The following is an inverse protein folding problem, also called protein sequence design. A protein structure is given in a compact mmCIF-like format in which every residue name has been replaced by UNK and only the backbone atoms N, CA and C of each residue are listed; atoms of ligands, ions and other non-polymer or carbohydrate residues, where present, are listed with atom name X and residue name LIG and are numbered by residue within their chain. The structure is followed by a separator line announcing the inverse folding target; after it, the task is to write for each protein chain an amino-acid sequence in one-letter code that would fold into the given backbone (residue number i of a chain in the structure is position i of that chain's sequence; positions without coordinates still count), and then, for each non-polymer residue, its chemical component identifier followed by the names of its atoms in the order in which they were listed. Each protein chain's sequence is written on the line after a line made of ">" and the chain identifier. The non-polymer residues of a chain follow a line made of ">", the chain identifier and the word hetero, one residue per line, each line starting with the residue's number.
data_IF_883884591715
#
_entry.id   IF_883884591715
#
_cell.length_a   1.000
_cell.length_b   1.000
_cell.length_c   1.000
_cell.angle_alpha   90.00
_cell.angle_beta   90.00
_cell.angle_gamma   90.00
#
_symmetry.space_group_name_H-M   'P 1'
#
loop_
_entity.id
_entity.type
_entity.pdbx_description
1 polymer ?
#
# COMPACT_ATOMS: atom_id res chain seq x y z
N UNK A 1 20.66 5.02 18.17
CA UNK A 1 21.53 3.63 17.87
C UNK A 1 21.24 3.65 15.97
N UNK A 2 22.94 4.17 15.94
CA UNK A 2 22.89 3.55 14.68
C UNK A 2 22.63 2.54 13.88
N UNK A 3 22.12 2.01 12.85
CA UNK A 3 21.54 1.05 11.79
C UNK A 3 22.99 0.55 11.42
N UNK A 4 23.47 -0.95 11.57
CA UNK A 4 24.35 -1.60 10.89
C UNK A 4 24.24 -1.46 9.45
N UNK A 5 25.61 -1.04 8.95
CA UNK A 5 25.87 -0.85 7.42
C UNK A 5 25.09 -1.60 6.69
N UNK A 6 25.51 -3.12 6.69
CA UNK A 6 24.37 -4.22 5.83
C UNK A 6 22.74 -3.72 5.88
N UNK A 7 22.12 -3.23 7.35
CA UNK A 7 21.16 -3.09 7.09
C UNK A 7 20.58 -1.37 6.34
N UNK A 8 21.17 -0.37 6.12
CA UNK A 8 21.96 0.61 5.52
C UNK A 8 21.47 0.25 4.18
N UNK A 9 22.16 -0.38 4.05
CA UNK A 9 22.50 -0.76 2.36
C UNK A 9 21.32 -1.67 1.68
N UNK A 10 20.68 -2.83 2.49
CA UNK A 10 19.83 -3.31 2.29
C UNK A 10 18.27 -2.39 2.35
N UNK A 11 18.28 -1.29 2.68
CA UNK A 11 16.94 -0.29 2.93
C UNK A 11 17.27 0.40 1.72
N UNK A 12 18.20 0.64 1.20
CA UNK A 12 18.46 1.49 -0.15
C UNK A 12 18.34 0.98 -1.56
N UNK A 13 18.54 -0.47 -1.06
CA UNK A 13 18.74 -1.20 -2.29
C UNK A 13 17.17 -1.48 -2.60
N UNK A 14 15.93 -1.96 -1.13
CA UNK A 14 14.55 -2.12 -1.44
C UNK A 14 13.93 -0.69 -1.90
N UNK A 15 14.48 0.53 -1.48
CA UNK A 15 13.35 1.62 -2.02
C UNK A 15 13.75 1.71 -3.29
N UNK A 16 15.26 1.58 -4.52
CA UNK A 16 15.14 1.48 -5.60
C UNK A 16 14.12 0.36 -6.01
N UNK A 17 13.93 -0.62 -5.44
CA UNK A 17 13.63 -1.73 -5.92
C UNK A 17 11.74 -1.22 -6.30
N UNK A 18 11.55 -0.72 -5.26
CA UNK A 18 9.93 -0.39 -4.91
C UNK A 18 9.92 0.80 -5.92
N UNK A 19 11.02 1.82 -5.99
CA UNK A 19 10.69 3.04 -6.78
C UNK A 19 10.58 2.53 -8.10
N UNK A 20 11.31 1.63 -8.75
CA UNK A 20 11.11 1.02 -9.76
C UNK A 20 10.13 0.15 -10.21
N UNK A 21 9.50 -0.50 -9.37
CA UNK A 21 8.26 -1.28 -9.74
C UNK A 21 6.99 -0.07 -9.78
N UNK A 22 7.01 0.54 -8.55
CA UNK A 22 6.01 1.77 -8.69
C UNK A 22 5.54 2.74 -10.40
N UNK A 23 7.07 2.97 -11.19
CA UNK A 23 7.41 4.07 -12.46
C UNK A 23 6.73 2.81 -13.15
N UNK A 24 7.20 1.33 -13.39
CA UNK A 24 7.16 0.72 -14.60
C UNK A 24 5.15 0.71 -14.42
N UNK A 25 4.65 0.76 -13.10
CA UNK A 25 3.41 -0.16 -12.91
C UNK A 25 2.42 1.64 -13.25
N UNK A 26 2.94 2.23 -13.06
CA UNK A 26 2.40 3.76 -13.44
C UNK A 26 2.59 3.78 -14.97
N UNK A 27 3.58 3.70 -15.22
CA UNK A 27 3.77 3.46 -17.12
C UNK A 27 3.04 2.68 -17.90
N UNK A 28 2.59 1.38 -17.33
CA UNK A 28 1.55 0.80 -17.64
C UNK A 28 0.29 0.93 -17.46
N UNK A 29 -0.71 1.34 -16.37
CA UNK A 29 -2.18 1.92 -15.81
C UNK A 29 -1.78 2.65 -17.09
N UNK A 30 -0.96 3.92 -17.42
CA UNK A 30 -1.45 5.07 -18.28
C UNK A 30 -1.29 4.26 -20.21
N UNK A 31 -0.76 3.54 -20.37
CA UNK A 31 -1.35 2.65 -21.81
C UNK A 31 -2.19 2.71 -22.30
N UNK A 32 -2.65 2.90 -23.26
CA UNK A 32 -3.89 3.03 -24.07
C UNK A 32 -5.16 1.96 -23.95
N UNK A 33 -4.11 0.58 -23.89
CA UNK A 33 -5.04 -0.24 -23.62
C UNK A 33 -5.72 -0.55 -22.48
N UNK A 34 -5.58 0.17 -21.14
CA UNK A 34 -6.46 0.27 -20.21
C UNK A 34 -7.17 1.78 -20.03
N UNK A 35 -7.12 2.26 -21.14
CA UNK A 35 -7.65 3.40 -20.53
C UNK A 35 -9.44 3.44 -20.31
N UNK A 36 -9.79 2.73 -20.80
CA UNK A 36 -11.60 2.46 -20.09
C UNK A 36 -11.35 2.04 -18.84
N UNK A 37 -10.66 1.06 -18.64
CA UNK A 37 -10.37 0.82 -16.65
C UNK A 37 -9.98 1.48 -16.35
N UNK A 38 -9.25 2.66 -16.65
CA UNK A 38 -8.86 3.60 -15.82
C UNK A 38 -9.53 4.53 -14.83
N UNK A 39 -10.41 5.14 -16.29
CA UNK A 39 -11.86 6.00 -16.77
C UNK A 39 -13.11 5.09 -15.45
N UNK A 40 -13.13 4.11 -15.64
CA UNK A 40 -14.34 3.30 -14.79
C UNK A 40 -14.03 3.00 -13.57
N UNK A 41 -12.63 3.03 -13.09
CA UNK A 41 -11.95 2.72 -11.85
C UNK A 41 -11.96 4.03 -11.11
N UNK A 42 -11.55 5.40 -11.67
CA UNK A 42 -11.69 6.85 -11.61
C UNK A 42 -13.06 6.89 -10.78
N UNK A 43 -14.12 7.22 -11.43
CA UNK A 43 -15.38 6.98 -11.36
C UNK A 43 -15.81 6.37 -10.20
N UNK A 44 -15.15 4.81 -10.44
CA UNK A 44 -15.63 4.11 -9.28
C UNK A 44 -15.28 4.23 -7.60
N UNK A 45 -13.96 4.52 -8.00
CA UNK A 45 -13.39 5.18 -6.63
C UNK A 45 -14.07 6.48 -6.09
N UNK A 46 -13.79 7.67 -6.83
CA UNK A 46 -14.89 8.59 -6.40
C UNK A 46 -16.45 8.61 -6.07
N UNK A 47 -17.05 7.23 -6.34
CA UNK A 47 -18.25 7.12 -5.87
C UNK A 47 -19.08 8.18 -6.74
N UNK A 48 -18.76 8.78 -7.99
CA UNK A 48 -18.97 10.04 -8.85
C UNK A 48 -19.61 11.19 -8.07
N UNK A 49 -18.59 11.38 -6.88
CA UNK A 49 -19.11 12.40 -6.18
C UNK A 49 -17.91 13.90 -6.51
N UNK A 50 -16.65 12.83 -6.53
CA UNK A 50 -15.44 14.21 -6.38
C UNK A 50 -15.68 14.13 -8.36
N UNK A 51 -15.81 14.87 -8.92
CA UNK A 51 -15.50 15.50 -10.13
C UNK A 51 -14.52 16.18 -10.78
N UNK A 52 -13.04 16.08 -9.84
CA UNK A 52 -11.97 16.29 -9.97
C UNK A 52 -11.27 15.77 -11.52
N UNK A 53 -10.84 15.99 -12.12
CA UNK A 53 -9.59 15.34 -12.77
C UNK A 53 -8.50 14.71 -12.25
N UNK A 54 -7.81 14.06 -12.55
CA UNK A 54 -6.70 12.85 -12.06
C UNK A 54 -5.40 13.94 -12.26
N UNK A 55 -5.92 15.17 -13.55
CA UNK A 55 -4.69 15.84 -13.43
C UNK A 55 -4.69 17.13 -12.24
N UNK A 56 -6.10 17.16 -11.35
CA UNK A 56 -6.20 18.44 -10.38
C UNK A 56 -6.30 18.29 -9.13
N UNK A 57 -6.36 16.63 -9.00
CA UNK A 57 -6.55 15.94 -7.65
C UNK A 57 -4.75 16.40 -7.07
N UNK A 58 -4.91 16.35 -5.72
CA UNK A 58 -3.78 16.57 -5.12
C UNK A 58 -2.86 15.06 -4.62
N UNK A 59 -1.62 14.78 -4.05
CA UNK A 59 -0.61 13.90 -4.49
C UNK A 59 -1.05 12.77 -3.56
N UNK A 60 -1.81 13.24 -2.38
CA UNK A 60 -1.79 12.15 -1.50
C UNK A 60 -3.30 11.06 -2.09
N UNK A 61 -4.58 11.76 -2.15
CA UNK A 61 -5.36 11.17 -2.56
C UNK A 61 -5.32 10.40 -4.55
N UNK A 62 -4.28 10.79 -5.04
CA UNK A 62 -3.88 10.26 -6.28
C UNK A 62 -2.98 9.16 -5.59
N UNK A 63 -2.23 9.38 -4.88
CA UNK A 63 -1.19 7.86 -4.34
C UNK A 63 -2.49 6.71 -4.04
N UNK A 64 -3.37 6.93 -2.71
CA UNK A 64 -4.37 6.68 -2.67
C UNK A 64 -5.02 5.75 -3.69
N UNK A 65 -5.57 6.48 -4.65
CA UNK A 65 -6.32 6.13 -6.08
C UNK A 65 -5.44 4.83 -6.70
N UNK A 66 -4.39 5.13 -6.84
CA UNK A 66 -3.04 4.21 -7.55
C UNK A 66 -3.05 3.14 -6.82
N UNK A 67 -2.53 3.08 -5.57
CA UNK A 67 -2.71 1.99 -4.69
C UNK A 67 -4.13 0.95 -5.01
N UNK A 68 -4.88 1.81 -4.93
CA UNK A 68 -6.34 0.65 -4.83
C UNK A 68 -6.30 0.18 -6.25
N UNK A 69 -6.42 0.74 -7.58
CA UNK A 69 -6.27 0.65 -8.71
C UNK A 69 -5.28 -0.53 -9.39
N UNK A 70 -4.24 0.03 -8.52
CA UNK A 70 -3.13 -1.17 -8.81
C UNK A 70 -3.31 -2.36 -8.52
N UNK A 71 -4.14 -2.49 -7.05
CA UNK A 71 -4.12 -3.65 -6.33
C UNK A 71 -5.24 -4.64 -5.93
N UNK A 72 -6.10 -3.81 -6.40
CA UNK A 72 -7.83 -3.95 -6.22
C UNK A 72 -8.86 -4.19 -7.15
N UNK A 73 -8.65 -2.95 -8.45
CA UNK A 73 -9.43 -2.90 -9.56
C UNK A 73 -9.10 -4.05 -10.21
N UNK A 74 -10.50 -4.85 -10.75
CA UNK A 74 -10.48 -5.91 -11.67
C UNK A 74 -10.30 -5.21 -13.29
N UNK A 75 -9.46 -5.38 -13.81
CA UNK A 75 -9.59 -5.02 -15.13
C UNK A 75 -10.78 -5.67 -15.90
N UNK A 76 -10.93 -5.23 -17.20
CA UNK A 76 -12.55 -5.34 -17.66
C UNK A 76 -12.08 -6.94 -18.44
N UNK A 77 -10.86 -6.97 -19.07
CA UNK A 77 -10.82 -7.71 -19.97
C UNK A 77 -10.10 -9.04 -19.57
N UNK A 78 -9.23 -8.94 -18.31
CA UNK A 78 -8.49 -9.83 -18.04
C UNK A 78 -9.38 -10.40 -16.53
N UNK A 79 -10.08 -9.48 -16.00
CA UNK A 79 -10.63 -10.06 -14.43
C UNK A 79 -9.69 -10.27 -13.76
N UNK A 80 -8.83 -9.70 -13.77
CA UNK A 80 -7.50 -9.53 -12.77
C UNK A 80 -7.12 -8.12 -12.42
N UNK A 81 -6.76 -7.69 -11.55
CA UNK A 81 -5.54 -6.93 -10.76
C UNK A 81 -4.57 -6.49 -11.66
N UNK A 82 -4.24 -4.99 -11.70
CA UNK A 82 -3.02 -4.73 -13.05
C UNK A 82 -1.68 -5.24 -12.32
N UNK A 83 -1.29 -5.63 -10.82
CA UNK A 83 -0.09 -5.57 -10.47
C UNK A 83 -0.37 -7.58 -10.53
N UNK A 84 -1.27 -7.88 -10.92
CA UNK A 84 -1.52 -9.33 -10.92
C UNK A 84 -0.64 -9.60 -12.61
N UNK A 85 -1.43 -8.76 -13.42
CA UNK A 85 -1.15 -8.88 -14.56
C UNK A 85 0.44 -8.42 -15.32
N UNK A 86 0.82 -7.61 -15.00
CA UNK A 86 2.36 -7.08 -14.44
C UNK A 86 3.22 -8.12 -13.99
N UNK A 87 2.76 -8.93 -13.24
CA UNK A 87 3.31 -10.06 -12.90
C UNK A 87 3.43 -11.12 -14.31
N UNK A 88 2.02 -11.53 -14.39
CA UNK A 88 1.84 -12.68 -15.14
C UNK A 88 2.53 -12.29 -16.90
N UNK A 89 2.82 -11.05 -17.32
CA UNK A 89 3.60 -10.70 -18.73
C UNK A 89 5.30 -10.60 -18.29
N UNK A 90 5.35 -9.96 -17.02
CA UNK A 90 7.02 -9.70 -16.72
C UNK A 90 7.61 -11.09 -15.84
N UNK A 91 7.16 -11.47 -15.05
CA UNK A 91 8.05 -12.39 -14.09
C UNK A 91 9.41 -13.44 -14.81
N UNK A 92 8.74 -13.60 -15.62
CA UNK A 92 10.32 -14.17 -16.64
C UNK A 92 11.62 -13.28 -16.87
N UNK A 93 11.21 -12.14 -16.90
CA UNK A 93 12.15 -10.85 -17.05
C UNK A 93 12.75 -10.28 -16.08
N UNK A 94 12.17 -10.35 -15.08
CA UNK A 94 12.65 -9.56 -13.44
C UNK A 94 13.54 -10.32 -13.21
N UNK A 95 14.30 -9.29 -12.58
CA UNK A 95 15.13 -9.74 -11.61
C UNK A 95 15.15 -10.28 -10.56
N UNK A 96 15.53 -11.41 -9.35
CA UNK A 96 15.04 -12.14 -8.76
C UNK A 96 14.57 -10.97 -7.33
N UNK A 97 15.36 -9.93 -6.91
CA UNK A 97 14.55 -8.74 -5.73
C UNK A 97 13.73 -8.10 -6.57
N UNK A 98 13.46 -7.86 -7.51
CA UNK A 98 12.03 -7.26 -8.13
C UNK A 98 10.97 -8.04 -7.88
N UNK A 99 11.13 -9.26 -8.59
CA UNK A 99 10.35 -10.37 -8.37
C UNK A 99 9.87 -10.46 -7.12
N UNK A 100 10.56 -10.81 -6.43
CA UNK A 100 10.50 -11.07 -4.75
C UNK A 100 9.48 -10.26 -4.23
N UNK A 101 9.75 -8.52 -4.22
CA UNK A 101 8.93 -7.30 -3.90
C UNK A 101 7.79 -7.60 -4.68
N UNK A 102 7.83 -7.75 -5.81
CA UNK A 102 6.16 -7.79 -6.66
C UNK A 102 5.28 -8.95 -6.22
N UNK A 103 6.10 -10.64 -5.67
CA UNK A 103 5.48 -11.07 -5.05
C UNK A 103 4.77 -11.00 -4.20
N UNK A 104 5.67 -10.35 -3.00
CA UNK A 104 5.16 -9.79 -1.87
C UNK A 104 4.09 -8.66 -1.61
N UNK A 105 3.90 -7.86 -2.62
CA UNK A 105 2.92 -6.72 -2.68
C UNK A 105 2.04 -7.35 -3.31
N UNK A 106 1.75 -8.69 -4.56
CA UNK A 106 0.59 -9.53 -4.45
C UNK A 106 -0.10 -10.07 -3.04
N UNK A 107 0.30 -10.55 -2.00
CA UNK A 107 0.40 -10.95 -0.60
C UNK A 107 -0.54 -9.89 0.04
N UNK A 108 -0.03 -8.46 -0.34
CA UNK A 108 -0.40 -7.49 0.20
C UNK A 108 -2.30 -7.28 0.34
N UNK A 109 -2.83 -7.17 1.55
CA UNK A 109 -4.41 -7.08 1.49
C UNK A 109 -4.94 -6.00 2.50
N UNK A 110 -6.05 -5.15 2.26
CA UNK A 110 -6.61 -4.19 2.84
C UNK A 110 -7.53 -5.26 4.39
N UNK A 111 -6.96 -4.52 5.25
CA UNK A 111 -7.37 -4.80 6.58
C UNK A 111 -7.90 -3.44 7.55
N UNK A 112 -9.00 -4.22 8.67
CA UNK A 112 -9.37 -3.17 9.50
C UNK A 112 -8.52 -3.54 10.88
N UNK A 113 -7.96 -2.84 11.20
CA UNK A 113 -6.75 -2.65 12.42
C UNK A 113 -6.91 -1.99 13.58
N UNK A 114 -7.29 -2.67 14.44
CA UNK A 114 -7.02 -1.83 15.58
C UNK A 114 -5.48 -1.76 16.37
N UNK A 115 -5.17 -0.79 16.91
CA UNK A 115 -3.55 0.11 17.34
C UNK A 115 -3.92 -0.61 18.52
N UNK A 116 -2.84 -1.80 18.97
CA UNK A 116 -2.71 -2.05 20.32
C UNK A 116 -2.05 -1.68 21.39
N UNK A 117 -0.81 -1.10 20.39
CA UNK A 117 0.00 -0.39 21.34
C UNK A 117 1.09 0.23 20.22
N UNK A 118 1.51 1.11 20.73
CA UNK A 118 2.15 2.27 20.06
C UNK A 118 3.83 2.16 20.68
N UNK A 119 4.83 2.44 20.40
CA UNK A 119 6.51 2.48 20.65
C UNK A 119 6.39 3.61 19.84
N UNK A 120 6.58 4.63 20.53
CA UNK A 120 6.69 5.96 19.86
C UNK A 120 8.25 5.80 19.50
N UNK A 121 8.62 6.68 18.43
CA UNK A 121 9.96 6.37 17.60
C UNK A 121 10.28 5.62 16.90
N UNK A 122 9.09 4.03 17.20
CA UNK A 122 9.86 2.81 16.21
C UNK A 122 9.01 2.25 15.59
N UNK A 123 7.53 1.99 16.15
CA UNK A 123 6.21 1.47 15.62
C UNK A 123 5.05 0.73 16.21
N UNK A 124 4.23 0.63 15.62
CA UNK A 124 3.01 0.28 16.08
C UNK A 124 2.39 -1.52 16.21
N UNK A 125 1.87 -1.97 17.03
CA UNK A 125 1.38 -2.82 17.18
C UNK A 125 -0.19 -3.15 17.05
N UNK A 126 -0.47 -3.78 15.88
CA UNK A 126 -1.76 -3.62 15.09
C UNK A 126 -2.44 -5.09 15.50
N UNK A 127 -3.69 -5.48 15.40
CA UNK A 127 -4.52 -6.69 15.57
C UNK A 127 -6.02 -5.98 13.90
N UNK A 128 -5.58 -7.52 13.29
CA UNK A 128 -6.73 -7.20 12.20
C UNK A 128 -8.42 -7.90 13.28
N UNK A 129 -9.41 -7.10 12.81
CA UNK A 129 -10.42 -6.68 13.62
C UNK A 129 -10.91 -8.20 13.26
N UNK A 130 -10.85 -8.59 11.97
CA UNK A 130 -11.72 -9.14 11.17
C UNK A 130 -10.65 -11.04 11.45
N UNK A 131 -9.54 -10.77 11.28
CA UNK A 131 -8.72 -12.02 11.02
C UNK A 131 -8.33 -12.68 12.72
N UNK A 132 -8.11 -11.27 13.22
CA UNK A 132 -7.56 -11.40 14.56
C UNK A 132 -6.13 -11.89 14.68
N UNK A 133 -5.42 -12.01 13.28
CA UNK A 133 -4.34 -11.87 13.55
C UNK A 133 -3.03 -10.57 13.87
N UNK A 134 -2.39 -10.86 14.61
CA UNK A 134 -1.22 -9.37 15.42
C UNK A 134 -0.06 -9.38 14.45
N UNK A 135 0.32 -7.99 14.14
CA UNK A 135 1.38 -7.48 13.45
C UNK A 135 2.01 -6.00 14.17
N UNK A 136 3.60 -6.04 13.92
CA UNK A 136 3.95 -5.09 14.27
C UNK A 136 4.94 -4.44 12.86
N UNK A 137 3.93 -2.84 12.45
CA UNK A 137 4.24 -2.28 11.97
C UNK A 137 5.73 -1.37 12.25
N UNK A 138 6.54 -1.51 11.54
CA UNK A 138 7.58 -0.34 11.28
C UNK A 138 7.95 0.85 10.46
N UNK A 139 6.93 1.28 11.62
CA UNK A 139 6.57 2.95 10.93
C UNK A 139 6.83 4.04 12.08
N UNK A 140 8.02 5.01 11.57
CA UNK A 140 8.02 5.94 12.87
C UNK A 140 6.73 7.37 12.18
N UNK A 141 6.21 7.25 11.63
CA UNK A 141 5.45 8.19 11.23
C UNK A 141 4.16 8.15 12.32
N UNK A 142 3.50 6.54 12.13
CA UNK A 142 2.51 5.96 12.59
C UNK A 142 2.68 5.83 13.58
N UNK A 143 3.85 5.54 14.13
CA UNK A 143 4.03 5.56 16.28
C UNK A 143 4.46 7.01 16.41
N UNK A 144 4.00 8.33 15.58
CA UNK A 144 3.98 9.53 16.16
C UNK A 144 2.51 10.21 16.57
N UNK A 145 1.99 9.78 15.75
CA UNK A 145 0.74 9.99 14.99
C UNK A 145 -1.05 9.23 15.83
N UNK A 146 -0.58 7.84 15.74
CA UNK A 146 -1.52 6.96 15.77
C UNK A 146 -1.45 6.79 17.92
N UNK A 147 -2.66 6.49 18.24
CA UNK A 147 -2.59 5.94 19.51
C UNK A 147 -3.04 4.59 19.84
N UNK A 148 -3.10 4.31 20.91
CA UNK A 148 -3.89 2.85 21.56
C UNK A 148 -5.25 3.22 21.35
N UNK A 149 -5.91 2.02 20.66
CA UNK A 149 -7.15 1.73 20.10
C UNK A 149 -7.67 2.73 19.07
N UNK A 150 -7.04 3.07 18.17
CA UNK A 150 -7.26 3.83 16.88
C UNK A 150 -7.44 2.75 16.02
N UNK A 151 -8.22 3.38 15.29
CA UNK A 151 -8.87 2.21 13.79
C UNK A 151 -7.94 2.43 12.93
N UNK A 152 -7.44 1.58 12.22
CA UNK A 152 -6.63 1.95 11.22
C UNK A 152 -6.99 1.47 9.36
N UNK A 153 -7.88 1.37 8.55
CA UNK A 153 -7.72 0.71 7.51
C UNK A 153 -6.85 1.07 6.67
N UNK A 154 -5.89 -0.02 6.48
CA UNK A 154 -4.73 0.59 5.51
C UNK A 154 -4.42 -1.06 4.42
N UNK A 155 -3.72 -0.64 3.88
CA UNK A 155 -3.06 -2.03 3.27
C UNK A 155 -1.84 -2.72 3.85
N UNK A 156 -2.25 -3.63 3.86
CA UNK A 156 -0.67 -4.10 4.60
C UNK A 156 0.11 -4.88 4.03
N UNK A 157 1.54 -4.86 3.75
CA UNK A 157 2.26 -5.40 2.97
C UNK A 157 3.39 -6.09 3.51
N UNK A 158 3.71 -7.27 3.74
CA UNK A 158 4.69 -7.98 3.93
C UNK A 158 5.98 -7.85 3.04
N UNK A 159 6.85 -7.62 3.79
CA UNK A 159 7.96 -7.18 2.58
C UNK A 159 9.39 -7.37 3.59
N UNK A 160 9.92 -8.61 2.99
CA UNK A 160 11.39 -8.86 3.61
C UNK A 160 11.27 -9.41 5.44
N UNK A 161 9.78 -10.20 5.41
CA UNK A 161 9.78 -10.02 7.20
C UNK A 161 9.34 -9.17 7.93
N UNK A 162 8.96 -8.06 7.69
CA UNK A 162 8.48 -7.12 8.26
C UNK A 162 7.41 -6.74 7.57
N UNK A 163 6.13 -5.70 8.36
CA UNK A 163 5.26 -5.29 7.90
C UNK A 163 5.02 -3.72 7.83
N UNK A 164 4.46 -3.03 6.37
CA UNK A 164 4.61 -2.20 6.13
C UNK A 164 3.29 -1.60 5.33
N UNK A 165 2.36 -0.58 5.49
CA UNK A 165 1.35 -0.03 5.15
C UNK A 165 1.60 0.52 3.67
N UNK A 166 0.42 0.65 3.03
CA UNK A 166 0.79 1.09 1.57
C UNK A 166 -0.79 1.88 1.55
N UNK A 167 -0.38 3.19 0.78
CA UNK A 167 -1.00 4.34 0.59
C UNK A 167 -1.33 5.05 1.50
N UNK A 168 -2.80 6.10 1.49
CA UNK A 168 -2.89 7.02 3.35
C UNK A 168 -3.91 5.82 4.09
N UNK A 169 -3.68 5.15 5.06
CA UNK A 169 -4.35 5.13 5.59
C UNK A 169 -5.79 5.65 6.18
N UNK A 170 -6.71 5.20 6.34
CA UNK A 170 -7.57 6.05 7.33
C UNK A 170 -7.45 5.54 8.60
N UNK A 171 -7.21 6.46 9.54
CA UNK A 171 -7.47 6.40 11.09
C UNK A 171 -8.56 7.01 11.41
N UNK A 172 -9.63 6.47 11.97
CA UNK A 172 -10.26 6.67 12.99
C UNK A 172 -9.92 6.52 14.35
N UNK A 173 -10.34 7.67 15.20
CA UNK A 173 -10.32 8.13 16.46
C UNK A 173 -11.09 7.52 17.19
N UNK A 174 -11.28 6.43 18.00
CA UNK A 174 -11.89 5.89 19.14
C UNK A 174 -12.03 7.30 20.02
N UNK A 175 -12.96 7.76 20.44
CA UNK A 175 -13.25 8.58 21.21
C UNK A 175 -12.92 8.24 22.39
N UNK A 176 -11.81 9.33 23.40
CA UNK A 176 -10.91 8.75 24.22
C UNK A 176 -11.71 8.18 25.39
N UNK A 177 -11.81 6.89 25.81
CA UNK A 177 -11.88 6.59 27.42
C UNK A 177 -11.57 7.75 28.29
N UNK A 178 -12.28 8.39 28.88
CA UNK A 178 -12.11 9.49 29.56
C UNK A 178 -11.62 8.96 30.67
N UNK A 179 -10.58 9.34 31.14
CA UNK A 179 -9.85 8.73 32.25
C UNK A 179 -9.47 10.04 32.85
#
# INVERSE_FOLDING_TARGET
>A
MNKPESEVIRTKDMRKTENFLRKELQILMRCEEFGEDLRNAWMLFWNEKDTSSMRDIDEDKYREFTEWYIHEYRLIDHNIPLLELYYQRRKNKLPPNVLSMLTDWMKAYYGIFEVQKVVVGKGVYLKDIISGNEFYLNDVSSSKDLLTYDILFSHIIPMYGEYYTSGAGIGCRTMSKMN
#
